data_IF_225151952742
#
_entry.id   IF_225151952742
#
_cell.length_a   1.000
_cell.length_b   1.000
_cell.length_c   1.000
_cell.angle_alpha   90.00
_cell.angle_beta   90.00
_cell.angle_gamma   90.00
#
_symmetry.space_group_name_H-M   'P 1'
#
loop_
_entity.id
_entity.type
_entity.pdbx_description
1 polymer ?
#
# COMPACT_ATOMS: atom_id res chain seq x y z
N UNK A 1 -29.56 -19.10 40.66
CA UNK A 1 -29.22 -17.45 40.10
C UNK A 1 -28.18 -17.37 39.41
N UNK A 2 -27.80 -17.40 38.35
CA UNK A 2 -26.91 -17.31 37.33
C UNK A 2 -26.37 -16.77 36.41
N UNK A 3 -27.46 -16.39 35.85
CA UNK A 3 -27.91 -15.74 34.88
C UNK A 3 -27.54 -14.72 34.40
N UNK A 4 -26.72 -13.59 34.41
CA UNK A 4 -26.52 -12.28 34.34
C UNK A 4 -25.15 -12.19 33.83
N UNK A 5 -24.88 -12.58 32.82
CA UNK A 5 -23.48 -11.87 32.67
C UNK A 5 -23.50 -12.11 30.63
N UNK A 6 -24.07 -12.49 30.57
CA UNK A 6 -24.43 -12.63 28.47
C UNK A 6 -24.42 -11.53 27.78
N UNK A 7 -24.10 -10.07 28.43
CA UNK A 7 -24.68 -8.87 27.40
C UNK A 7 -23.79 -8.21 27.54
N UNK A 8 -22.79 -8.32 27.30
CA UNK A 8 -21.60 -7.26 26.96
C UNK A 8 -20.64 -7.71 25.38
N UNK A 9 -21.35 -8.58 24.59
CA UNK A 9 -20.72 -8.71 23.41
C UNK A 9 -21.57 -8.11 22.20
N UNK A 10 -22.66 -7.64 22.53
CA UNK A 10 -23.21 -7.10 21.73
C UNK A 10 -23.41 -5.51 21.22
N UNK A 11 -21.94 -5.07 21.79
CA UNK A 11 -21.66 -3.85 21.33
C UNK A 11 -20.74 -3.79 20.40
N UNK A 12 -21.02 -3.29 18.98
CA UNK A 12 -19.92 -2.51 18.61
C UNK A 12 -19.93 -2.72 17.50
N UNK A 13 -20.43 -3.59 16.25
CA UNK A 13 -20.09 -3.34 15.03
C UNK A 13 -19.66 -2.16 14.10
N UNK A 14 -20.84 -1.50 14.66
CA UNK A 14 -20.66 0.18 14.36
C UNK A 14 -19.36 0.96 14.87
N UNK A 15 -18.98 0.45 16.33
CA UNK A 15 -17.43 1.25 16.70
C UNK A 15 -16.15 0.00 15.68
N UNK A 16 -16.28 -0.99 15.58
CA UNK A 16 -15.41 -1.79 14.75
C UNK A 16 -15.39 -0.89 13.47
N UNK A 17 -16.23 -0.66 12.80
CA UNK A 17 -16.27 0.03 11.49
C UNK A 17 -16.11 1.29 11.93
N UNK A 18 -15.86 2.09 12.68
CA UNK A 18 -15.59 3.50 13.14
C UNK A 18 -14.05 3.60 13.74
N UNK A 19 -13.81 2.56 14.08
CA UNK A 19 -12.74 2.42 14.33
C UNK A 19 -11.26 2.55 13.09
N UNK A 20 -11.91 1.40 12.34
CA UNK A 20 -11.42 0.61 11.09
C UNK A 20 -11.43 2.01 10.08
N UNK A 21 -12.17 2.65 10.08
CA UNK A 21 -12.41 3.89 9.12
C UNK A 21 -11.38 5.24 9.72
N UNK A 22 -11.30 5.21 10.71
CA UNK A 22 -10.45 6.23 11.72
C UNK A 22 -8.80 5.56 11.44
N UNK A 23 -8.80 4.02 11.33
CA UNK A 23 -7.16 4.04 11.57
C UNK A 23 -6.91 3.56 10.20
N UNK A 24 -7.74 3.52 8.82
CA UNK A 24 -7.48 3.85 8.03
C UNK A 24 -7.08 5.20 6.87
N UNK A 25 -7.88 6.25 7.66
CA UNK A 25 -8.03 7.75 7.54
C UNK A 25 -6.45 8.24 7.98
N UNK A 26 -6.28 7.94 9.39
CA UNK A 26 -4.71 7.60 9.37
C UNK A 26 -3.79 7.32 8.98
N UNK A 27 -3.78 6.22 8.71
CA UNK A 27 -2.99 5.42 7.77
C UNK A 27 -2.51 6.19 6.30
N UNK A 28 -3.81 6.61 5.75
CA UNK A 28 -3.78 7.49 4.55
C UNK A 28 -2.50 8.73 5.07
N UNK A 29 -3.57 9.30 5.97
CA UNK A 29 -2.52 11.20 6.42
C UNK A 29 -1.51 10.69 6.82
N UNK A 30 -0.32 9.74 7.39
CA UNK A 30 0.59 9.61 7.85
C UNK A 30 1.61 8.83 6.79
N UNK A 31 1.32 8.12 6.32
CA UNK A 31 2.01 6.71 5.14
C UNK A 31 2.13 6.94 3.56
N UNK A 32 0.83 7.76 3.30
CA UNK A 32 0.64 8.56 1.73
C UNK A 32 1.87 9.14 1.79
N UNK A 33 1.84 10.30 2.49
CA UNK A 33 2.88 11.49 2.66
C UNK A 33 4.62 10.61 1.92
N UNK A 34 5.40 9.58 3.15
CA UNK A 34 6.30 8.87 2.85
C UNK A 34 6.15 8.28 1.78
N UNK A 35 5.21 7.58 1.46
CA UNK A 35 5.22 7.03 0.22
C UNK A 35 5.72 7.61 -1.18
N UNK A 36 5.09 8.62 -1.06
CA UNK A 36 4.83 9.68 -1.89
C UNK A 36 6.13 10.58 -2.03
N UNK A 37 6.66 10.52 -1.04
CA UNK A 37 8.16 10.97 -0.90
C UNK A 37 9.02 9.99 -1.85
N UNK A 38 9.27 9.04 -1.46
CA UNK A 38 10.10 7.99 -1.67
C UNK A 38 9.48 7.70 -3.10
N UNK A 39 8.26 7.67 -3.73
CA UNK A 39 7.98 7.99 -5.58
C UNK A 39 8.41 8.83 -5.91
N UNK A 40 9.05 10.19 -5.46
CA UNK A 40 9.38 11.15 -6.01
C UNK A 40 10.72 10.74 -5.93
N UNK A 41 11.52 10.56 -5.27
CA UNK A 41 13.07 9.81 -5.33
C UNK A 41 13.20 9.08 -6.73
N UNK A 42 12.22 8.20 -7.07
CA UNK A 42 12.34 7.21 -8.13
C UNK A 42 12.49 8.15 -9.40
N UNK A 43 13.53 7.60 -10.76
CA UNK A 43 13.75 7.60 -11.92
C UNK A 43 12.11 7.94 -12.74
N UNK A 44 12.17 8.92 -13.59
CA UNK A 44 11.06 8.99 -14.53
C UNK A 44 10.57 7.92 -15.00
N UNK A 45 11.57 6.85 -15.31
CA UNK A 45 11.14 5.60 -16.50
C UNK A 45 10.35 4.60 -15.15
N UNK A 46 11.12 4.34 -13.77
CA UNK A 46 10.40 3.69 -12.84
C UNK A 46 9.09 4.27 -12.67
N UNK A 47 8.77 5.62 -12.13
CA UNK A 47 7.68 5.93 -12.15
C UNK A 47 6.76 5.71 -13.21
N UNK A 48 6.97 5.99 -14.37
CA UNK A 48 5.96 5.49 -15.36
C UNK A 48 5.67 4.15 -15.93
N UNK A 49 6.61 3.52 -15.46
CA UNK A 49 6.00 1.90 -14.89
C UNK A 49 5.19 1.89 -14.15
N UNK A 50 5.22 2.42 -12.80
CA UNK A 50 4.34 2.02 -12.04
C UNK A 50 2.79 2.59 -12.57
N UNK A 51 2.74 3.70 -13.01
CA UNK A 51 1.56 4.00 -13.79
C UNK A 51 0.99 3.76 -14.88
N UNK A 52 1.86 2.98 -15.76
CA UNK A 52 1.44 2.23 -16.91
C UNK A 52 0.57 0.82 -16.34
N UNK A 53 1.36 0.30 -15.27
CA UNK A 53 0.71 -0.75 -14.64
C UNK A 53 -0.66 -0.72 -13.69
N UNK A 54 -0.48 0.07 -12.99
CA UNK A 54 -1.53 0.14 -12.36
C UNK A 54 -2.84 1.24 -12.74
N UNK A 55 -2.36 2.41 -13.77
CA UNK A 55 -3.43 3.15 -14.16
C UNK A 55 -3.76 2.71 -15.45
N UNK A 56 -3.58 1.72 -16.15
CA UNK A 56 -4.17 1.87 -17.47
C UNK A 56 -4.60 0.24 -17.83
N UNK A 57 -5.85 -0.07 -17.78
CA UNK A 57 -6.57 -1.41 -18.55
C UNK A 57 -6.28 -1.36 -19.63
N UNK A 58 -4.43 -1.45 -20.07
CA UNK A 58 -4.01 -1.10 -21.17
C UNK A 58 -3.48 -2.91 -21.36
N UNK A 59 -4.22 -3.55 -22.37
CA UNK A 59 -3.01 -4.58 -22.49
C UNK A 59 -1.56 -4.44 -22.38
N UNK A 60 -0.64 -4.82 -21.70
CA UNK A 60 0.63 -5.09 -21.68
C UNK A 60 1.46 -4.72 -22.78
N UNK A 61 0.72 -5.43 -23.77
CA UNK A 61 0.88 -5.20 -25.24
C UNK A 61 1.22 -3.68 -25.50
N UNK A 62 0.26 -3.31 -25.34
CA UNK A 62 0.26 -1.19 -26.07
C UNK A 62 1.58 -0.89 -25.05
N UNK A 63 1.35 -0.96 -23.83
CA UNK A 63 2.73 -0.55 -23.30
C UNK A 63 4.04 -0.44 -23.80
N UNK A 64 4.50 -2.06 -23.96
CA UNK A 64 5.92 -2.24 -24.39
C UNK A 64 6.25 -1.75 -25.86
N UNK A 65 5.07 -1.78 -26.62
CA UNK A 65 5.38 -0.96 -28.21
C UNK A 65 4.83 0.55 -27.63
N UNK A 66 4.80 1.48 -27.13
CA UNK A 66 4.65 2.82 -26.56
C UNK A 66 6.11 2.95 -26.47
N UNK A 67 6.56 2.19 -25.41
CA UNK A 67 7.71 2.51 -24.85
C UNK A 67 9.13 2.02 -25.24
N UNK A 68 9.01 0.99 -26.56
CA UNK A 68 10.04 0.44 -26.96
C UNK A 68 10.82 -0.98 -25.72
N UNK A 69 9.78 -1.32 -24.70
CA UNK A 69 10.06 -1.91 -23.50
C UNK A 69 9.74 -3.33 -24.17
N UNK A 70 11.01 -4.45 -23.91
CA UNK A 70 10.19 -5.88 -23.90
C UNK A 70 9.40 -6.51 -22.54
N UNK A 71 8.77 -6.83 -22.57
CA UNK A 71 7.70 -7.54 -21.70
C UNK A 71 8.27 -8.31 -20.58
N UNK A 72 9.82 -8.88 -20.51
CA UNK A 72 10.77 -9.57 -20.05
C UNK A 72 11.30 -8.47 -19.02
N UNK A 73 11.38 -7.28 -19.36
CA UNK A 73 12.00 -6.82 -17.85
C UNK A 73 10.96 -5.99 -16.82
N UNK A 74 9.36 -5.57 -17.37
CA UNK A 74 8.32 -4.95 -16.97
C UNK A 74 8.30 -5.33 -14.97
N UNK A 75 7.83 -6.96 -15.49
CA UNK A 75 7.13 -7.48 -14.62
C UNK A 75 8.27 -7.43 -13.13
N UNK A 76 9.22 -8.00 -13.69
CA UNK A 76 10.16 -7.95 -12.43
C UNK A 76 10.59 -6.55 -11.91
N UNK A 77 10.42 -5.54 -12.67
CA UNK A 77 10.90 -4.12 -12.19
C UNK A 77 9.68 -3.10 -11.45
N UNK A 78 8.44 -3.71 -11.72
CA UNK A 78 6.94 -3.61 -10.90
C UNK A 78 7.65 -4.27 -9.49
N UNK A 79 8.30 -5.36 -9.13
CA UNK A 79 7.92 -6.07 -8.07
C UNK A 79 8.82 -5.85 -7.23
N UNK A 80 10.40 -5.40 -8.06
CA UNK A 80 11.19 -4.84 -7.41
C UNK A 80 10.50 -3.27 -6.88
N UNK A 81 9.80 -2.80 -7.27
CA UNK A 81 9.66 -1.17 -7.01
C UNK A 81 8.24 -1.63 -6.03
N UNK A 82 8.13 -1.87 -5.75
CA UNK A 82 6.62 -2.55 -4.75
C UNK A 82 7.36 -2.97 -3.58
N UNK A 83 8.64 -4.07 -3.70
CA UNK A 83 9.46 -4.12 -2.70
C UNK A 83 10.37 -3.19 -2.02
N UNK A 84 10.84 -2.09 -2.90
CA UNK A 84 11.55 -1.11 -2.28
C UNK A 84 10.49 0.01 -1.45
N UNK A 85 9.00 0.35 -1.67
CA UNK A 85 8.08 0.50 -1.12
C UNK A 85 8.02 0.40 0.08
N UNK A 86 7.69 -1.28 0.11
CA UNK A 86 7.50 -2.10 1.33
C UNK A 86 8.53 -1.61 2.94
N UNK A 87 9.87 -2.02 1.95
CA UNK A 87 11.02 -2.00 2.15
C UNK A 87 10.84 -0.45 2.93
N UNK A 88 11.03 0.45 2.53
CA UNK A 88 10.94 1.77 2.96
C UNK A 88 9.84 2.27 4.01
N UNK A 89 8.62 1.88 4.20
CA UNK A 89 7.51 1.90 4.65
C UNK A 89 8.14 0.93 6.28
N UNK A 90 8.79 -0.27 5.69
CA UNK A 90 9.14 -0.76 7.32
C UNK A 90 10.47 -0.32 7.65
N UNK A 91 10.98 0.17 7.23
CA UNK A 91 12.14 1.08 7.91
C UNK A 91 11.41 2.22 8.23
N UNK A 92 10.73 3.13 7.90
CA UNK A 92 10.59 4.03 8.70
C UNK A 92 9.57 3.96 9.98
N UNK A 93 8.77 2.51 10.02
CA UNK A 93 8.04 2.64 10.97
C UNK A 93 9.00 2.19 12.07
N UNK A 94 9.67 1.00 11.75
CA UNK A 94 10.98 0.36 12.76
C UNK A 94 11.76 1.75 13.67
N UNK A 95 11.93 2.74 12.82
CA UNK A 95 13.06 4.05 12.83
C UNK A 95 12.72 5.03 13.82
N UNK A 96 11.40 5.14 13.04
CA UNK A 96 10.88 6.89 13.38
C UNK A 96 9.70 6.49 14.27
N UNK A 97 8.50 5.77 13.87
CA UNK A 97 7.09 5.08 14.99
C UNK A 97 8.25 4.38 16.12
N UNK A 98 9.17 3.77 15.75
CA UNK A 98 9.75 2.87 16.85
C UNK A 98 8.62 1.80 17.07
N UNK A 99 8.11 1.48 16.01
CA UNK A 99 7.11 -0.14 16.53
C UNK A 99 7.85 -1.27 16.37
N UNK A 100 7.97 -1.97 17.67
CA UNK A 100 8.14 -3.46 17.36
C UNK A 100 7.67 -4.44 16.20
N UNK A 101 7.30 -4.74 15.39
CA UNK A 101 7.15 -4.75 14.12
C UNK A 101 7.44 -6.42 14.35
N UNK A 102 7.81 -6.81 14.93
CA UNK A 102 8.14 -8.72 15.47
C UNK A 102 7.06 -9.31 16.02
N UNK A 103 6.15 -8.45 16.63
CA UNK A 103 5.15 -8.71 17.17
C UNK A 103 3.51 -8.54 15.93
N UNK A 104 3.90 -8.57 14.79
CA UNK A 104 2.76 -7.71 13.90
C UNK A 104 2.96 -9.47 12.51
N UNK A 105 1.63 -10.02 13.43
CA UNK A 105 1.36 -11.60 12.29
C UNK A 105 1.31 -11.10 10.91
N UNK A 106 1.83 -11.84 10.04
CA UNK A 106 1.44 -11.66 8.43
C UNK A 106 1.76 -10.05 8.41
N UNK A 107 2.50 -8.97 8.81
CA UNK A 107 3.77 -8.08 8.51
C UNK A 107 3.36 -7.79 7.31
N UNK A 108 4.63 -8.50 6.25
CA UNK A 108 5.20 -8.48 5.48
C UNK A 108 3.42 -8.30 3.99
N UNK A 109 3.08 -9.66 4.18
CA UNK A 109 1.77 -9.48 3.69
C UNK A 109 0.78 -7.85 3.62
N UNK A 110 0.90 -7.68 4.96
CA UNK A 110 -0.36 -6.48 5.09
C UNK A 110 0.65 -5.16 4.51
N UNK A 111 1.63 -5.06 4.66
CA UNK A 111 2.61 -4.10 3.78
C UNK A 111 2.26 -4.42 2.27
N UNK A 112 2.16 -5.55 1.96
CA UNK A 112 2.07 -5.78 0.32
C UNK A 112 0.85 -5.07 -0.04
N UNK A 113 -0.51 -5.79 0.68
CA UNK A 113 -1.73 -5.26 0.05
C UNK A 113 -1.91 -3.72 0.48
N UNK A 114 -1.12 -3.31 1.75
CA UNK A 114 -0.97 -1.65 1.56
C UNK A 114 -0.73 -0.61 1.02
N UNK A 115 0.77 -1.28 0.77
CA UNK A 115 1.19 -0.61 -0.71
C UNK A 115 1.33 -0.67 -2.33
N UNK A 116 -0.18 -1.68 -2.73
CA UNK A 116 -0.75 -2.05 -3.38
C UNK A 116 -2.22 -1.21 -3.53
N UNK A 117 -2.63 -1.22 -2.91
CA UNK A 117 -4.04 -0.13 -2.57
C UNK A 117 -3.20 0.90 -2.59
N UNK A 118 -2.50 1.43 -2.12
CA UNK A 118 -1.67 3.33 -2.07
C UNK A 118 -1.49 3.32 -3.79
N UNK A 119 -0.67 1.96 -4.12
CA UNK A 119 -0.02 2.44 -5.77
C UNK A 119 -1.01 2.37 -6.44
N UNK A 120 -2.65 1.71 -6.57
CA UNK A 120 -3.67 1.63 -7.15
C UNK A 120 -4.65 3.06 -7.18
N UNK A 121 -4.80 4.08 -5.85
CA UNK A 121 -5.08 5.20 -5.83
C UNK A 121 -4.25 5.96 -6.11
N UNK A 122 -2.40 6.11 -6.11
CA UNK A 122 -2.09 7.35 -6.38
C UNK A 122 -2.13 7.31 -7.57
N UNK A 123 -1.33 6.19 -8.61
CA UNK A 123 -1.89 6.39 -9.92
C UNK A 123 -2.84 7.27 -10.22
N UNK A 124 -4.04 6.81 -10.03
CA UNK A 124 -5.23 7.84 -10.03
C UNK A 124 -4.98 9.32 -10.54
N UNK A 125 -4.19 9.88 -9.42
CA UNK A 125 -4.15 11.26 -8.87
C UNK A 125 -2.73 12.41 -9.37
N UNK A 126 -2.29 11.35 -10.55
CA UNK A 126 -1.83 12.10 -11.51
C UNK A 126 -2.24 12.52 -12.92
N UNK A 127 -3.23 13.56 -12.58
CA UNK A 127 -4.04 14.28 -13.28
C UNK A 127 -2.92 16.14 -13.60
#
# INVERSE_FOLDING_TARGET
MAAQNYEILQQDDSFIDALDEYLSHYCKNYFYTHLDTHLQQLQSHERLVLYLHHQQHWEQSKILERFNLTTIDLLPQVIRLNLSFQSHLKYWMKTLLKIDLSRCQSIDARLTSFVEIWLKESAILER
#
